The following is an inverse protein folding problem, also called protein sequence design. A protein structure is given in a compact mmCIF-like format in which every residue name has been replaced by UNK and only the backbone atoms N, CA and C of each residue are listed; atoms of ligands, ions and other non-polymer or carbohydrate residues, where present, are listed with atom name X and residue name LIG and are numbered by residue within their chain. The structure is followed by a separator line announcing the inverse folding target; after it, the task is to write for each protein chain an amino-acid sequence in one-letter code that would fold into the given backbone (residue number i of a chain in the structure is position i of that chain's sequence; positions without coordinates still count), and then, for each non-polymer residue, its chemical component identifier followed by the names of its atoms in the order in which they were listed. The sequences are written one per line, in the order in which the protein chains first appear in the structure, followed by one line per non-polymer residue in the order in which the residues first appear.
data_IF_281552641957
#
_entry.id   IF_281552641957
#
_cell.length_a   1.000
_cell.length_b   1.000
_cell.length_c   1.000
_cell.angle_alpha   90.00
_cell.angle_beta   90.00
_cell.angle_gamma   90.00
#
_symmetry.space_group_name_H-M   'P 1'
#
loop_
_entity.id
_entity.type
_entity.pdbx_description
1 polymer ?
#
# COMPACT_ATOMS: atom_id res chain seq x y z
N UNK A 1 -16.26 -0.69 18.20
CA UNK A 1 -16.11 -0.47 16.64
C UNK A 1 -14.98 -1.31 16.10
N UNK A 2 -14.56 -1.99 14.72
CA UNK A 2 -13.53 -2.62 14.25
C UNK A 2 -12.55 -1.27 14.31
N UNK A 3 -11.15 -2.33 14.45
CA UNK A 3 -9.89 -1.19 14.17
C UNK A 3 -9.84 -0.71 12.97
N UNK A 4 -10.18 -1.47 11.88
CA UNK A 4 -10.28 -0.63 10.49
C UNK A 4 -10.70 0.11 10.68
N UNK A 5 -12.03 0.35 10.77
CA UNK A 5 -12.54 1.48 10.68
C UNK A 5 -12.36 2.82 11.90
N UNK A 6 -11.76 2.36 12.81
CA UNK A 6 -10.69 3.38 13.62
C UNK A 6 -10.12 3.77 13.25
N UNK A 7 -9.05 3.10 12.50
CA UNK A 7 -7.86 3.50 11.34
C UNK A 7 -8.33 4.57 10.21
N UNK A 8 -9.16 3.62 9.87
CA UNK A 8 -10.07 4.72 8.58
C UNK A 8 -10.33 5.94 8.81
N UNK A 9 -11.05 6.43 9.88
CA UNK A 9 -11.79 7.52 10.55
C UNK A 9 -10.59 8.22 10.79
N UNK A 10 -9.90 7.76 11.90
CA UNK A 10 -8.20 8.53 11.90
C UNK A 10 -7.88 9.00 10.69
N UNK A 11 -7.25 7.99 9.77
CA UNK A 11 -6.51 8.83 8.37
C UNK A 11 -7.17 9.63 7.91
N UNK A 12 -8.94 9.48 7.54
CA UNK A 12 -9.74 10.44 6.85
C UNK A 12 -9.89 11.74 7.78
N UNK A 13 -9.59 11.78 9.28
CA UNK A 13 -9.32 13.20 10.22
C UNK A 13 -8.26 14.03 9.82
N UNK A 14 -6.85 12.87 9.65
CA UNK A 14 -5.48 13.69 9.62
C UNK A 14 -5.48 14.44 8.00
N UNK A 15 -5.98 13.42 6.78
CA UNK A 15 -5.93 13.87 5.64
C UNK A 15 -6.93 15.29 5.41
N UNK A 16 -7.77 15.56 6.51
CA UNK A 16 -8.88 17.08 6.57
C UNK A 16 -9.17 17.57 4.98
N UNK A 17 -9.87 16.17 4.44
CA UNK A 17 -10.60 16.29 3.24
C UNK A 17 -9.71 16.32 2.13
N UNK A 18 -8.51 16.08 2.07
CA UNK A 18 -7.49 14.88 1.07
C UNK A 18 -7.80 14.00 0.30
N UNK A 19 -9.03 14.45 -0.38
CA UNK A 19 -9.58 13.50 -1.19
C UNK A 19 -8.49 12.32 -2.30
N UNK A 20 -7.77 12.70 -2.79
CA UNK A 20 -6.96 11.74 -3.57
C UNK A 20 -5.37 11.16 -2.46
N UNK A 21 -5.74 11.60 -1.51
CA UNK A 21 -5.38 10.66 0.00
C UNK A 21 -5.85 9.56 0.00
N UNK A 22 -6.93 9.94 0.38
CA UNK A 22 -7.58 9.24 0.94
C UNK A 22 -8.65 7.84 0.20
N UNK A 23 -8.46 8.61 -1.15
CA UNK A 23 -9.00 7.57 -1.99
C UNK A 23 -7.94 6.47 -2.33
N UNK A 24 -6.51 7.36 -2.44
CA UNK A 24 -5.42 6.23 -2.96
C UNK A 24 -5.31 4.91 -1.09
N UNK A 25 -4.79 5.71 -0.52
CA UNK A 25 -5.20 4.40 0.84
C UNK A 25 -6.49 3.30 0.81
N UNK A 26 -7.60 4.49 0.26
CA UNK A 26 -8.18 2.89 0.26
C UNK A 26 -8.42 1.92 -0.51
N UNK A 27 -7.81 2.24 -1.68
CA UNK A 27 -7.33 1.26 -3.01
C UNK A 27 -6.26 0.70 -2.87
N UNK A 28 -5.10 1.35 -2.10
CA UNK A 28 -4.34 0.30 -1.27
C UNK A 28 -4.75 -1.09 -0.33
N UNK A 29 -5.26 -0.17 0.68
CA UNK A 29 -6.18 -1.29 1.11
C UNK A 29 -6.87 -2.71 0.61
N UNK A 30 -7.61 -2.17 -0.01
CA UNK A 30 -8.19 -2.78 -1.15
C UNK A 30 -7.03 -4.18 -1.82
N UNK A 31 -6.71 -3.54 -2.87
CA UNK A 31 -5.23 -4.70 -2.95
C UNK A 31 -4.62 -5.22 -1.77
N UNK A 32 -4.34 -4.77 -0.86
CA UNK A 32 -3.64 -5.39 -0.16
C UNK A 32 -4.64 -6.55 1.02
N UNK A 33 -5.60 -6.47 1.09
CA UNK A 33 -6.86 -7.43 1.43
C UNK A 33 -7.21 -8.57 0.50
N UNK A 34 -7.02 -8.06 -1.21
CA UNK A 34 -7.32 -9.15 -1.90
C UNK A 34 -5.45 -10.14 -1.71
N UNK A 35 -4.70 -9.89 -1.70
CA UNK A 35 -2.98 -10.16 -1.81
C UNK A 35 -3.27 -10.95 -0.73
N UNK A 36 -3.33 -10.81 0.44
CA UNK A 36 -3.39 -11.19 2.17
C UNK A 36 -4.39 -12.39 1.71
N UNK A 37 -5.20 -12.44 1.42
CA UNK A 37 -6.94 -13.51 1.07
C UNK A 37 -6.30 -14.42 0.70
N UNK A 38 -4.96 -14.69 -0.26
CA UNK A 38 -4.00 -15.81 -1.02
C UNK A 38 -2.43 -16.17 -0.18
N UNK A 39 -2.20 -15.06 -0.01
CA UNK A 39 -0.86 -14.89 0.48
C UNK A 39 -0.39 -15.18 1.78
N UNK A 40 -1.53 -15.08 2.86
CA UNK A 40 -1.71 -14.41 4.05
C UNK A 40 -1.10 -13.62 4.55
N UNK A 41 -0.20 -13.42 5.81
CA UNK A 41 0.07 -12.36 6.49
C UNK A 41 -0.99 -12.18 7.62
N UNK A 42 -0.27 -11.29 8.79
CA UNK A 42 -1.00 -10.77 9.75
C UNK A 42 -1.90 -9.60 9.13
N UNK A 43 -3.07 -9.96 9.88
CA UNK A 43 -4.33 -9.28 8.74
C UNK A 43 -3.99 -7.57 9.64
N UNK A 44 -4.16 -7.53 11.22
CA UNK A 44 -3.82 -6.55 11.55
C UNK A 44 -2.60 -5.38 10.80
N UNK A 45 -1.62 -6.13 11.03
CA UNK A 45 -0.54 -5.36 10.43
C UNK A 45 -0.63 -5.11 8.80
N UNK A 46 -1.14 -5.55 8.23
CA UNK A 46 -1.58 -5.25 6.69
C UNK A 46 -1.97 -4.19 6.48
N UNK A 47 -3.26 -4.27 7.28
CA UNK A 47 -4.88 -3.40 7.39
C UNK A 47 -4.27 -2.22 7.62
N UNK A 48 -3.48 -2.03 8.87
CA UNK A 48 -2.70 -0.82 9.53
C UNK A 48 -1.97 0.01 8.59
N UNK A 49 -0.96 -0.87 8.16
CA UNK A 49 0.23 -0.29 7.37
C UNK A 49 -0.36 -0.01 6.05
N UNK A 50 -1.53 -0.41 5.72
CA UNK A 50 -2.20 0.04 4.30
C UNK A 50 -3.09 1.49 4.21
N UNK A 51 -3.44 1.17 5.30
CA UNK A 51 -4.51 3.11 5.85
C UNK A 51 -3.37 3.64 6.38
N UNK A 52 -2.14 3.64 6.70
CA UNK A 52 -1.34 4.33 6.93
C UNK A 52 -0.12 4.70 6.23
N UNK A 53 0.59 4.37 5.32
CA UNK A 53 1.95 4.28 5.02
C UNK A 53 2.26 5.63 4.23
N UNK A 54 0.90 6.21 3.89
CA UNK A 54 1.26 7.29 3.26
C UNK A 54 1.20 8.19 4.60
N UNK A 55 0.41 8.55 5.85
CA UNK A 55 0.54 9.67 6.62
C UNK A 55 1.53 10.33 6.88
N UNK A 56 2.61 9.95 6.56
CA UNK A 56 3.46 11.57 6.68
C UNK A 56 3.70 12.41 5.88
N UNK A 57 3.13 12.15 4.86
CA UNK A 57 3.11 12.97 3.47
C UNK A 57 2.52 14.62 3.94
N UNK A 58 1.80 14.93 4.60
CA UNK A 58 1.55 16.34 4.92
C UNK A 58 2.78 17.40 5.73
N UNK A 59 3.20 16.31 6.67
CA UNK A 59 4.64 16.85 7.50
C UNK A 59 5.55 16.48 6.61
N UNK A 60 5.81 16.13 5.85
CA UNK A 60 6.71 15.90 4.65
C UNK A 60 6.60 17.38 3.85
N UNK A 61 5.63 17.94 3.23
CA UNK A 61 5.38 18.90 2.37
C UNK A 61 5.43 20.29 3.43
N UNK A 62 5.05 20.24 4.41
CA UNK A 62 5.43 21.68 5.38
C UNK A 62 6.50 21.36 5.98
N UNK A 63 7.22 20.38 5.98
CA UNK A 63 8.48 20.76 6.66
C UNK A 63 9.59 20.54 5.52
N UNK A 64 9.64 19.92 5.03
CA UNK A 64 10.57 20.00 3.61
C UNK A 64 9.89 20.44 1.83
N UNK A 65 9.15 21.04 2.00
CA UNK A 65 8.43 21.71 1.03
C UNK A 65 8.41 20.74 0.28
N UNK A 66 8.34 19.14 0.45
CA UNK A 66 8.79 17.79 -0.99
C UNK A 66 7.37 16.66 -0.03
N UNK A 67 6.92 16.37 -1.35
CA UNK A 67 6.32 14.89 -1.10
C UNK A 67 7.50 13.72 -1.35
N UNK A 68 8.14 14.11 -1.64
CA UNK A 68 9.45 13.05 -1.74
C UNK A 68 9.76 11.40 -0.50
N UNK A 69 9.44 9.91 -0.98
CA UNK A 69 9.03 8.98 -0.12
C UNK A 69 10.19 9.26 1.06
N UNK A 70 11.84 9.18 0.79
CA UNK A 70 12.44 9.46 2.24
C UNK A 70 11.70 10.62 3.20
N UNK A 71 11.08 11.64 2.49
CA UNK A 71 10.71 12.51 3.70
C UNK A 71 9.25 11.96 4.60
N UNK A 72 8.22 11.25 3.84
CA UNK A 72 7.30 10.51 4.48
C UNK A 72 7.57 9.58 5.06
N UNK A 73 8.46 8.70 4.69
CA UNK A 73 8.80 7.52 5.62
C UNK A 73 9.66 8.28 7.26
N UNK A 74 10.29 9.50 6.98
CA UNK A 74 10.70 10.16 8.04
C UNK A 74 9.46 10.66 8.87
N UNK A 75 8.01 11.21 8.37
CA UNK A 75 7.71 11.70 8.90
C UNK A 75 6.01 11.07 9.42
N UNK A 76 5.82 9.72 8.92
CA UNK A 76 4.86 9.05 9.11
C UNK A 76 5.04 8.39 10.61
N UNK A 77 6.10 7.93 10.40
CA UNK A 77 6.36 6.34 12.10
C UNK A 77 5.66 7.29 12.99
N UNK A 78 5.99 8.19 13.86
CA UNK A 78 5.36 9.07 14.60
C UNK A 78 4.11 9.55 14.71
N UNK A 79 3.42 9.89 13.62
CA UNK A 79 2.24 10.27 13.72
C UNK A 79 1.34 8.80 13.52
N UNK A 80 1.83 7.70 12.89
CA UNK A 80 0.97 6.58 13.11
C UNK A 80 1.06 5.95 14.26
N UNK A 81 2.20 5.68 14.67
CA UNK A 81 2.33 5.63 15.85
C UNK A 81 1.40 5.98 17.19
N UNK A 82 0.74 7.18 17.35
CA UNK A 82 -0.08 8.22 17.86
C UNK A 82 -1.54 7.66 17.57
N UNK A 83 -2.02 7.44 16.45
CA UNK A 83 -2.83 6.93 15.37
C UNK A 83 -3.11 5.39 16.44
N UNK A 84 -2.27 4.39 16.00
CA UNK A 84 -2.22 3.67 16.91
C UNK A 84 -2.57 3.07 18.25
N UNK A 85 -1.96 3.60 18.61
CA UNK A 85 -1.98 3.58 20.50
C UNK A 85 -3.33 4.51 20.98
N UNK A 86 -3.79 5.48 20.25
CA UNK A 86 -5.30 6.09 20.48
C UNK A 86 -6.01 4.80 19.90
N UNK A 87 -5.85 4.05 18.98
CA UNK A 87 -6.69 3.22 18.42
C UNK A 87 -6.74 1.87 19.36
N UNK A 88 -5.93 2.03 20.27
CA UNK A 88 -6.20 0.26 21.39
C UNK A 88 -5.50 -0.57 20.50
N UNK A 89 -4.33 -0.42 19.45
CA UNK A 89 -3.43 -1.10 18.34
C UNK A 89 -2.75 -2.21 19.61
N UNK A 90 -2.60 -3.69 19.37
CA UNK A 90 -2.02 -4.51 19.79
C UNK A 90 -0.60 -4.34 19.79
N UNK A 91 -0.11 -3.82 20.96
CA UNK A 91 1.53 -2.97 21.18
C UNK A 91 2.54 -4.21 20.59
N UNK A 92 2.14 -5.72 20.51
CA UNK A 92 3.03 -6.43 19.71
C UNK A 92 3.29 -6.43 18.17
N UNK A 93 2.43 -5.67 17.51
CA UNK A 93 2.22 -5.61 16.44
C UNK A 93 2.94 -3.91 15.63
N UNK A 94 2.18 -3.18 16.86
CA UNK A 94 3.37 -1.61 16.75
C UNK A 94 4.38 -1.55 15.47
N UNK A 95 5.23 -2.21 16.42
CA UNK A 95 6.79 -2.17 15.85
C UNK A 95 6.88 -2.50 14.39
N UNK A 96 6.10 -3.19 14.16
CA UNK A 96 6.41 -3.92 12.73
C UNK A 96 5.30 -3.18 11.64
N UNK A 97 4.24 -2.47 12.13
CA UNK A 97 3.74 -1.23 11.55
C UNK A 97 4.27 -0.09 11.05
N UNK A 98 4.64 0.21 11.98
CA UNK A 98 5.76 1.35 12.02
C UNK A 98 7.66 0.93 11.04
N UNK A 99 7.79 -0.24 11.16
CA UNK A 99 9.17 -0.43 10.07
C UNK A 99 8.62 -0.44 8.70
N UNK A 100 7.12 -1.03 8.44
CA UNK A 100 6.93 -0.97 7.22
C UNK A 100 6.26 0.63 6.66
N UNK A 101 6.04 1.05 7.73
CA UNK A 101 5.64 2.78 7.12
C UNK A 101 7.23 3.59 6.82
N UNK A 102 7.95 3.00 7.74
CA UNK A 102 9.23 3.03 7.48
C UNK A 102 10.20 3.12 6.11
N UNK A 103 9.74 1.97 5.62
CA UNK A 103 10.53 1.59 4.90
C UNK A 103 9.56 1.37 3.23
N UNK A 104 8.70 1.81 3.19
CA UNK A 104 7.16 1.57 2.27
C UNK A 104 8.13 1.84 0.88
N UNK A 105 8.49 3.05 1.06
CA UNK A 105 9.37 3.42 -0.45
C UNK A 105 10.57 2.86 -0.99
N UNK A 106 11.63 2.91 0.48
CA UNK A 106 12.95 2.70 0.12
C UNK A 106 13.35 0.79 0.21
N UNK A 107 12.24 -0.02 0.33
CA UNK A 107 12.49 -1.00 0.67
C UNK A 107 12.91 -1.89 1.84
N UNK A 108 13.64 -2.89 1.76
CA UNK A 108 14.57 -3.63 2.18
C UNK A 108 14.06 -4.63 3.51
N UNK A 109 12.53 -4.60 3.34
CA UNK A 109 11.94 -5.64 4.63
C UNK A 109 11.69 -6.98 3.83
N UNK A 110 11.82 -8.38 4.54
CA UNK A 110 11.70 -9.45 3.71
C UNK A 110 10.37 -10.30 4.13
N UNK A 111 9.55 -9.40 5.11
CA UNK A 111 8.33 -9.73 5.83
C UNK A 111 6.99 -10.15 4.53
N UNK A 112 6.31 -11.24 4.65
CA UNK A 112 5.35 -11.29 4.19
C UNK A 112 4.82 -9.95 4.21
N UNK A 113 3.93 -9.28 5.41
CA UNK A 113 3.07 -8.15 5.03
C UNK A 113 3.99 -6.85 4.60
N UNK A 114 5.30 -6.84 4.50
CA UNK A 114 5.68 -5.44 4.34
C UNK A 114 5.71 -5.74 2.15
N UNK A 115 5.65 -7.33 1.99
CA UNK A 115 5.72 -7.51 0.50
C UNK A 115 4.60 -7.05 0.00
N UNK A 116 3.13 -7.23 0.83
CA UNK A 116 1.83 -7.01 0.50
C UNK A 116 1.43 -5.61 0.03
N UNK A 117 2.36 -4.80 1.35
CA UNK A 117 2.23 -3.41 1.54
C UNK A 117 2.62 -2.81 -0.20
N UNK A 118 3.86 -3.02 -0.38
CA UNK A 118 4.51 -3.08 -1.68
C UNK A 118 4.06 -2.95 -2.64
N UNK A 119 3.53 -4.53 -2.99
CA UNK A 119 2.96 -4.65 -4.06
C UNK A 119 1.91 -3.70 -3.98
N UNK A 120 0.47 -3.45 -3.26
CA UNK A 120 -0.45 -2.86 -3.14
C UNK A 120 -0.61 -1.55 -3.26
N UNK A 121 0.72 -0.89 -3.25
CA UNK A 121 0.91 0.47 -3.40
C UNK A 121 1.28 0.87 -4.55
N UNK A 122 2.35 0.01 -5.43
CA UNK A 122 2.75 0.00 -6.53
C UNK A 122 1.57 -0.18 -7.61
N UNK A 123 0.90 -1.53 -7.37
CA UNK A 123 -0.68 -1.38 -8.25
C UNK A 123 -1.28 -0.36 -8.25
N UNK A 124 -1.53 0.80 -7.26
CA UNK A 124 -2.21 2.19 -7.31
C UNK A 124 -1.50 2.88 -8.19
N UNK A 125 -0.15 3.33 -7.88
CA UNK A 125 0.48 3.71 -8.30
C UNK A 125 0.47 3.98 -10.06
N UNK A 126 0.89 2.73 -10.40
CA UNK A 126 1.09 2.28 -11.69
C UNK A 126 -0.55 3.09 -12.61
N UNK A 127 -2.07 3.01 -11.95
CA UNK A 127 -3.11 3.44 -12.64
C UNK A 127 -2.85 4.45 -12.10
N UNK A 128 -2.50 5.04 -11.13
CA UNK A 128 -3.44 6.58 -10.95
C UNK A 128 -2.06 7.70 -11.38
N UNK A 129 -0.61 7.09 -11.78
CA UNK A 129 0.10 7.82 -13.13
C UNK A 129 0.57 7.26 -13.83
N UNK A 130 -0.35 7.99 -15.21
CA UNK A 130 0.15 7.96 -16.44
C UNK A 130 1.78 7.98 -17.07
N UNK A 131 2.32 8.10 -15.96
CA UNK A 131 3.91 8.50 -16.56
C UNK A 131 4.33 7.15 -15.85
N UNK A 132 3.99 6.67 -14.99
CA UNK A 132 4.76 5.18 -14.34
C UNK A 132 4.07 4.16 -15.31
N UNK A 133 4.82 4.29 -16.65
CA UNK A 133 4.24 2.60 -17.66
C UNK A 133 5.29 1.85 -17.21
N UNK A 134 5.10 0.92 -16.22
CA UNK A 134 6.20 -0.33 -16.32
C UNK A 134 5.56 -1.37 -17.40
N UNK A 135 6.63 -1.81 -17.97
CA UNK A 135 6.58 -3.28 -18.81
C UNK A 135 6.34 -4.72 -17.86
N UNK A 136 6.28 -5.77 -18.28
CA UNK A 136 5.39 -6.54 -17.57
C UNK A 136 7.51 -7.04 -16.97
N UNK A 137 8.36 -7.15 -17.92
CA UNK A 137 9.60 -7.54 -17.09
C UNK A 137 9.75 -6.82 -16.09
N UNK A 138 9.59 -5.86 -16.25
CA UNK A 138 9.72 -4.66 -14.87
C UNK A 138 8.73 -4.83 -13.74
N UNK A 139 7.62 -4.89 -13.81
CA UNK A 139 6.65 -5.93 -13.24
C UNK A 139 6.86 -7.09 -12.31
N UNK A 140 7.63 -8.13 -13.12
CA UNK A 140 7.91 -9.00 -12.67
C UNK A 140 9.02 -9.02 -11.57
N UNK A 141 10.52 -8.04 -11.72
CA UNK A 141 11.14 -7.46 -10.60
C UNK A 141 10.71 -6.73 -9.43
N UNK A 142 9.62 -5.93 -9.89
CA UNK A 142 8.92 -4.55 -8.65
C UNK A 142 8.21 -5.14 -7.74
N UNK A 143 7.16 -6.49 -8.35
CA UNK A 143 6.32 -7.13 -7.38
C UNK A 143 7.10 -8.51 -6.55
N UNK A 144 6.62 -8.57 -5.68
CA UNK A 144 6.99 -9.77 -4.48
C UNK A 144 5.92 -10.87 -5.00
N UNK A 145 4.89 -10.46 -4.77
CA UNK A 145 3.96 -11.86 -4.57
C UNK A 145 3.71 -12.10 -6.06
N UNK A 146 2.98 -13.30 -5.89
CA UNK A 146 2.54 -13.94 -7.50
C UNK A 146 1.39 -13.48 -7.86
N UNK A 147 0.41 -12.90 -6.50
CA UNK A 147 -1.00 -12.61 -6.96
C UNK A 147 -0.88 -10.90 -7.50
N UNK A 148 0.05 -10.40 -6.95
CA UNK A 148 0.26 -8.72 -7.52
C UNK A 148 0.79 -9.06 -8.76
N UNK A 149 1.71 -10.00 -9.29
CA UNK A 149 2.34 -10.39 -10.71
C UNK A 149 0.85 -10.58 -11.48
N UNK A 150 -0.06 -11.03 -11.28
CA UNK A 150 -1.40 -12.20 -11.52
C UNK A 150 -2.48 -10.51 -11.96
N UNK A 151 -2.56 -9.90 -10.97
CA UNK A 151 -3.55 -8.57 -11.07
C UNK A 151 -3.00 -7.55 -12.03
N UNK A 152 -1.96 -7.55 -11.50
CA UNK A 152 -1.01 -6.31 -12.70
C UNK A 152 -1.24 -6.73 -14.52
N UNK A 153 -1.16 -8.10 -14.60
CA UNK A 153 -1.02 -8.60 -15.98
C UNK A 153 -2.39 -8.84 -16.28
N UNK A 154 -3.53 -8.91 -14.90
CA UNK A 154 -4.75 -9.06 -15.91
C UNK A 154 -4.81 -7.81 -15.82
N UNK A 155 -4.76 -6.63 -15.14
CA UNK A 155 -5.48 -4.97 -15.31
C UNK A 155 -5.09 -3.70 -16.05
N UNK A 156 -3.71 -4.29 -16.74
CA UNK A 156 -2.99 -3.13 -17.39
C UNK A 156 -3.96 -3.05 -19.39
N UNK A 157 -3.73 -2.01 -19.29
CA UNK A 157 -4.59 -1.54 -21.04
C UNK A 157 -3.70 -2.41 -22.10
N UNK A 158 -3.07 -3.43 -21.92
CA UNK A 158 -2.35 -4.30 -22.48
C UNK A 158 -2.75 -5.83 -22.83
N UNK A 159 -3.72 -6.31 -21.70
CA UNK A 159 -4.82 -7.34 -21.25
C UNK A 159 -5.80 -7.30 -22.36
N UNK A 160 -6.25 -6.90 -22.96
CA UNK A 160 -7.52 -6.88 -23.95
C UNK A 160 -7.04 -8.01 -24.94
N UNK A 161 -5.43 -7.14 -25.25
CA UNK A 161 -5.66 -8.08 -27.08
C UNK A 161 -4.51 -9.44 -26.50
N UNK A 162 -4.02 -9.36 -25.76
CA UNK A 162 -3.21 -10.82 -24.97
C UNK A 162 -4.33 -11.85 -24.42
N UNK A 163 -4.91 -11.10 -23.31
CA UNK A 163 -6.32 -12.08 -23.45
C UNK A 163 -7.08 -12.60 -24.62
N UNK A 164 -7.47 -12.37 -25.90
CA UNK A 164 -7.97 -12.32 -26.60
C UNK A 164 -7.25 -13.49 -27.39
N UNK A 165 -6.20 -12.79 -27.58
CA UNK A 165 -5.39 -13.92 -28.18
C UNK A 165 -5.16 -15.73 -27.53
N UNK A 166 -5.13 -15.53 -26.29
CA UNK A 166 -5.30 -17.06 -25.58
C UNK A 166 -5.64 -16.88 -24.43
N UNK A 167 -7.46 -16.92 -24.22
CA UNK A 167 -8.11 -17.08 -22.93
C UNK A 167 -7.51 -18.39 -21.98
N UNK A 168 -7.54 -19.54 -22.48
CA UNK A 168 -7.55 -21.08 -21.97
C UNK A 168 -6.00 -21.05 -20.80
N UNK A 169 -5.03 -19.50 -21.18
CA UNK A 169 -3.48 -19.95 -20.75
C UNK A 169 -4.01 -19.39 -19.39
N UNK A 170 -5.01 -18.40 -19.14
CA UNK A 170 -5.57 -17.65 -18.14
C UNK A 170 -7.10 -17.81 -17.01
N UNK A 171 -7.57 -19.13 -17.62
CA UNK A 171 -8.91 -19.38 -17.47
C UNK A 171 -8.89 -20.28 -16.25
N UNK A 172 -7.44 -20.52 -15.52
CA UNK A 172 -7.50 -21.58 -14.19
C UNK A 172 -7.26 -21.21 -12.84
#
# INVERSE_FOLDING_TARGET
MDIKDTLLKAMETYFDGDQKRISHAKKVLSFAEQIMSKEGGDKDVIIASAILHDIGIHNAEKKYNSTAGKYQEIEGSPIAKKILEIADFPDDKIAEVLDIIAHHHSGGLETINFKIIWDSDWLVNIKEDDKLNINKKRADKIFFTDIAKKIYSFCCAGCPSEFKKNPEKYAK
#
